data_IF_707387144281
#
_entry.id   IF_707387144281
#
_cell.length_a   1.000
_cell.length_b   1.000
_cell.length_c   1.000
_cell.angle_alpha   90.00
_cell.angle_beta   90.00
_cell.angle_gamma   90.00
#
_symmetry.space_group_name_H-M   'P 1'
#
loop_
_entity.id
_entity.type
_entity.pdbx_description
1 polymer ?
#
# COMPACT_ATOMS: atom_id res chain seq x y z
N UNK A 1 -8.68 19.59 35.24
CA UNK A 1 -9.66 18.29 35.13
C UNK A 1 -9.97 18.54 33.53
N UNK A 2 -10.47 17.87 32.77
CA UNK A 2 -10.41 18.06 31.05
C UNK A 2 -11.53 17.95 31.07
N UNK A 3 -12.97 17.80 31.98
CA UNK A 3 -14.21 17.58 31.87
C UNK A 3 -14.64 18.31 33.04
N UNK A 4 -15.90 18.96 33.00
CA UNK A 4 -16.69 19.75 33.88
C UNK A 4 -16.87 19.25 34.96
N UNK A 5 -16.95 17.86 34.90
CA UNK A 5 -17.34 16.99 36.18
C UNK A 5 -16.50 16.74 37.35
N UNK A 6 -16.47 17.27 38.49
CA UNK A 6 -15.66 17.02 39.92
C UNK A 6 -16.03 15.83 40.52
N UNK A 7 -15.08 14.86 40.76
CA UNK A 7 -15.34 13.63 41.21
C UNK A 7 -14.20 13.26 42.22
N UNK A 8 -14.88 12.53 43.50
CA UNK A 8 -13.76 12.66 44.71
C UNK A 8 -12.20 11.96 44.43
N UNK A 9 -11.00 12.05 44.90
CA UNK A 9 -10.10 11.64 44.84
C UNK A 9 -9.64 10.08 45.17
N UNK A 10 -10.91 9.77 45.93
CA UNK A 10 -10.64 8.24 46.05
C UNK A 10 -12.09 7.37 45.99
N UNK A 11 -12.27 6.52 44.98
CA UNK A 11 -13.38 6.21 44.78
C UNK A 11 -13.58 4.36 44.61
N UNK A 12 -14.38 3.58 46.15
CA UNK A 12 -14.63 2.36 45.34
C UNK A 12 -14.98 2.22 43.56
N UNK A 13 -14.21 1.25 43.21
CA UNK A 13 -14.36 0.94 41.97
C UNK A 13 -14.26 -0.58 41.86
N UNK A 14 -15.33 -1.62 41.40
CA UNK A 14 -15.13 -3.15 41.26
C UNK A 14 -15.04 -3.78 42.91
N UNK A 15 -15.38 -3.24 43.81
CA UNK A 15 -15.06 -3.78 45.11
C UNK A 15 -13.16 -3.05 45.33
N UNK A 16 -12.97 -2.68 45.13
CA UNK A 16 -11.47 -1.85 45.45
C UNK A 16 -11.76 -0.61 45.52
N UNK A 17 -10.84 0.20 46.86
CA UNK A 17 -10.60 1.50 46.77
C UNK A 17 -9.30 2.08 45.82
N UNK A 18 -9.94 2.54 44.83
CA UNK A 18 -8.99 3.33 43.64
C UNK A 18 -9.01 4.97 44.10
N UNK A 19 -7.30 5.19 43.78
CA UNK A 19 -6.94 6.36 43.88
C UNK A 19 -6.94 7.36 42.36
N UNK A 20 -8.00 8.17 42.52
CA UNK A 20 -7.92 9.07 40.99
C UNK A 20 -7.50 10.57 40.83
N UNK A 21 -6.63 10.81 42.01
CA UNK A 21 -6.42 12.24 42.01
C UNK A 21 -5.78 12.88 40.42
N UNK A 22 -5.10 11.68 39.63
CA UNK A 22 -4.37 12.31 38.55
C UNK A 22 -5.45 11.77 37.30
N UNK A 23 -6.46 11.65 37.27
CA UNK A 23 -7.24 11.27 35.91
C UNK A 23 -7.62 12.88 35.73
N UNK A 24 -7.41 12.37 34.47
CA UNK A 24 -7.65 14.07 33.45
C UNK A 24 -9.45 14.12 33.26
N UNK A 25 -10.08 13.13 33.70
CA UNK A 25 -11.15 12.64 32.78
C UNK A 25 -12.45 11.97 33.58
N UNK A 26 -13.73 12.33 33.84
CA UNK A 26 -14.29 11.66 34.82
C UNK A 26 -14.32 10.07 34.59
N UNK A 27 -15.30 9.10 35.23
CA UNK A 27 -15.63 7.63 35.17
C UNK A 27 -16.94 7.83 34.27
N UNK A 28 -17.79 8.64 33.59
CA UNK A 28 -18.14 8.51 32.80
C UNK A 28 -18.30 9.22 31.20
N UNK A 29 -17.27 10.19 31.13
CA UNK A 29 -16.31 10.30 30.28
C UNK A 29 -15.40 9.56 29.88
N UNK A 30 -14.89 8.78 30.57
CA UNK A 30 -13.60 7.43 30.23
C UNK A 30 -13.76 6.48 31.75
N UNK A 31 -14.25 5.58 31.43
CA UNK A 31 -14.86 4.39 32.15
C UNK A 31 -13.38 3.75 32.70
N UNK A 32 -13.18 3.22 34.35
CA UNK A 32 -12.42 2.34 34.43
C UNK A 32 -12.26 0.93 33.79
N UNK A 33 -10.60 0.80 33.35
CA UNK A 33 -10.73 -0.67 32.80
C UNK A 33 -10.71 -0.85 31.26
N UNK A 34 -11.24 0.31 30.83
CA UNK A 34 -11.82 -0.02 29.40
C UNK A 34 -10.35 0.42 28.15
N UNK A 35 -9.72 0.80 28.69
CA UNK A 35 -7.88 1.45 28.13
C UNK A 35 -8.34 2.15 26.99
N UNK A 36 -9.04 3.34 27.08
CA UNK A 36 -9.40 4.43 26.89
C UNK A 36 -8.40 5.04 25.84
N UNK A 37 -7.27 5.06 24.61
CA UNK A 37 -6.31 5.38 24.16
C UNK A 37 -6.15 6.73 23.70
N UNK A 38 -7.69 6.87 23.15
CA UNK A 38 -8.42 7.81 22.45
C UNK A 38 -8.17 8.92 23.67
N UNK A 39 -7.33 10.08 22.97
CA UNK A 39 -7.24 11.30 23.57
C UNK A 39 -9.04 12.02 23.22
N UNK A 40 -9.72 11.94 24.79
CA UNK A 40 -11.14 12.51 24.49
C UNK A 40 -11.32 14.26 24.52
N UNK A 41 -10.12 14.80 24.46
CA UNK A 41 -10.29 16.50 24.09
C UNK A 41 -10.37 16.76 22.83
N UNK A 42 -10.06 15.50 21.95
CA UNK A 42 -9.99 16.07 20.35
C UNK A 42 -11.30 15.71 19.76
N UNK A 43 -11.80 16.57 18.78
CA UNK A 43 -13.02 15.85 18.24
C UNK A 43 -12.82 14.78 17.61
N UNK A 44 -14.06 14.04 17.80
CA UNK A 44 -14.26 12.67 17.02
C UNK A 44 -14.25 12.89 15.28
N UNK A 45 -13.14 12.52 14.99
CA UNK A 45 -12.95 12.58 13.62
C UNK A 45 -14.55 11.49 12.63
N UNK A 46 -15.05 12.85 11.77
CA UNK A 46 -16.11 12.02 11.08
C UNK A 46 -15.58 10.67 9.86
N UNK A 47 -15.99 9.83 10.14
CA UNK A 47 -15.94 8.50 9.46
C UNK A 47 -16.38 9.07 8.11
N UNK A 48 -15.62 8.55 6.91
CA UNK A 48 -15.87 9.13 5.76
C UNK A 48 -15.82 10.44 5.40
N UNK A 49 -15.70 11.64 5.93
CA UNK A 49 -15.26 13.06 5.58
C UNK A 49 -14.50 12.93 4.19
N UNK A 50 -15.48 13.88 2.98
CA UNK A 50 -15.22 14.22 2.20
C UNK A 50 -14.74 15.50 1.89
N UNK A 51 -13.49 15.62 1.07
CA UNK A 51 -12.72 16.86 0.66
C UNK A 51 -12.61 16.92 -0.97
N UNK A 52 -13.30 18.27 -1.15
CA UNK A 52 -12.80 19.06 -2.44
C UNK A 52 -11.20 19.69 -2.31
N UNK A 53 -10.23 18.80 -3.03
CA UNK A 53 -8.91 19.15 -3.51
C UNK A 53 -8.83 19.45 -4.90
N UNK A 54 -8.25 20.32 -5.22
CA UNK A 54 -7.20 20.75 -6.43
C UNK A 54 -6.07 19.91 -6.57
N UNK A 55 -5.93 19.04 -7.42
CA UNK A 55 -4.86 17.92 -7.24
C UNK A 55 -3.70 18.98 -7.86
N UNK A 56 -1.86 19.03 -7.36
CA UNK A 56 -1.04 19.58 -7.43
C UNK A 56 -0.59 18.87 -9.09
N UNK A 57 -0.91 17.42 -9.22
CA UNK A 57 0.06 16.72 -10.36
C UNK A 57 -1.13 16.85 -11.79
N UNK A 58 -2.51 16.32 -11.67
CA UNK A 58 -3.45 16.82 -12.34
C UNK A 58 -4.22 18.17 -12.78
N UNK A 59 -4.12 19.16 -11.97
CA UNK A 59 -4.66 20.09 -11.80
C UNK A 59 -6.35 20.06 -11.77
N UNK A 60 -6.43 19.06 -11.75
CA UNK A 60 -8.07 18.73 -11.75
C UNK A 60 -8.66 18.59 -10.28
N UNK A 61 -10.12 19.08 -9.78
CA UNK A 61 -10.74 18.87 -8.42
C UNK A 61 -11.21 17.75 -8.48
N UNK A 62 -11.34 16.92 -7.22
CA UNK A 62 -11.32 15.76 -7.08
C UNK A 62 -12.01 15.71 -5.55
N UNK A 63 -12.70 15.49 -5.37
CA UNK A 63 -13.24 14.39 -4.12
C UNK A 63 -12.69 13.37 -3.30
N UNK A 64 -12.08 13.93 -2.21
CA UNK A 64 -11.30 12.47 -1.82
C UNK A 64 -11.27 12.48 -0.16
N UNK A 65 -11.05 11.44 0.48
CA UNK A 65 -11.02 11.09 1.99
C UNK A 65 -10.02 11.82 2.63
N UNK A 66 -9.13 12.40 1.65
CA UNK A 66 -7.67 13.17 2.62
C UNK A 66 -7.55 14.32 1.60
N UNK A 67 -7.14 15.22 3.03
CA UNK A 67 -6.66 16.39 2.60
C UNK A 67 -5.49 16.62 1.78
N UNK A 68 -4.75 15.58 1.10
CA UNK A 68 -3.52 15.39 0.53
C UNK A 68 -3.73 16.25 -0.79
N UNK A 69 -2.86 17.16 -0.98
CA UNK A 69 -3.06 18.04 -2.12
C UNK A 69 -2.92 17.21 -3.96
N UNK A 70 -2.54 15.81 -3.53
CA UNK A 70 -2.35 14.96 -4.84
C UNK A 70 -3.39 14.09 -4.57
N UNK A 71 -4.01 13.81 -5.49
CA UNK A 71 -5.42 12.88 -5.67
C UNK A 71 -4.52 11.70 -5.52
N UNK A 72 -5.77 10.20 -5.23
CA UNK A 72 -5.31 9.13 -4.80
C UNK A 72 -5.09 8.22 -6.52
N UNK A 73 -5.82 8.98 -7.55
CA UNK A 73 -5.10 8.37 -9.08
C UNK A 73 -3.94 9.25 -9.56
N UNK A 74 -3.29 9.97 -9.14
CA UNK A 74 -1.67 9.98 -9.17
C UNK A 74 -1.09 9.83 -8.36
N UNK A 75 -1.28 9.72 -7.12
CA UNK A 75 -0.30 8.84 -6.27
C UNK A 75 -0.17 7.37 -6.55
N UNK A 76 -1.59 6.66 -7.00
CA UNK A 76 -1.35 5.73 -7.52
C UNK A 76 -0.39 5.20 -8.51
N UNK A 77 -0.42 6.09 -9.52
CA UNK A 77 0.32 6.37 -10.53
C UNK A 77 1.67 6.53 -10.28
N UNK A 78 2.28 7.70 -9.60
CA UNK A 78 3.17 7.64 -9.07
C UNK A 78 4.10 6.25 -8.71
N UNK A 79 3.19 5.88 -7.49
CA UNK A 79 3.85 4.40 -6.87
C UNK A 79 3.62 3.24 -8.13
N UNK A 80 3.54 3.12 -9.01
CA UNK A 80 3.06 2.07 -9.68
C UNK A 80 4.57 2.73 -10.75
N UNK A 81 4.86 3.60 -11.33
CA UNK A 81 5.76 4.21 -12.05
C UNK A 81 7.12 3.54 -11.16
N UNK A 82 7.17 3.73 -9.90
CA UNK A 82 8.32 3.95 -9.10
C UNK A 82 8.69 2.77 -9.01
N UNK A 83 8.15 2.04 -8.81
CA UNK A 83 8.40 0.06 -8.49
C UNK A 83 8.38 -0.49 -9.70
N UNK A 84 7.46 -0.04 -10.70
CA UNK A 84 8.25 -0.78 -12.14
C UNK A 84 9.31 -0.08 -12.32
N UNK A 85 9.88 0.65 -12.55
CA UNK A 85 11.21 1.53 -12.79
C UNK A 85 12.25 0.36 -11.92
N UNK A 86 12.22 0.25 -10.33
CA UNK A 86 12.64 -0.98 -10.04
C UNK A 86 12.78 -2.25 -10.31
N UNK A 87 11.66 -3.03 -10.83
CA UNK A 87 11.89 -3.94 -10.90
C UNK A 87 12.61 -4.13 -12.62
N UNK A 88 12.52 -2.80 -13.38
CA UNK A 88 13.14 -2.72 -14.86
C UNK A 88 14.80 -2.93 -14.34
N UNK A 89 14.88 -2.59 -13.43
CA UNK A 89 16.58 -2.11 -12.87
C UNK A 89 17.10 -3.39 -12.38
N UNK A 90 16.16 -3.88 -11.77
CA UNK A 90 16.98 -5.32 -11.56
C UNK A 90 16.66 -6.44 -12.37
N UNK A 91 16.15 -6.32 -13.19
CA UNK A 91 16.13 -7.21 -14.74
C UNK A 91 17.02 -6.52 -16.10
N UNK A 92 17.50 -5.39 -16.02
CA UNK A 92 18.45 -5.20 -16.76
C UNK A 92 17.59 -4.38 -17.75
N UNK A 93 16.46 -4.07 -17.54
CA UNK A 93 15.61 -3.69 -18.60
C UNK A 93 15.64 -3.87 -20.17
N UNK A 94 16.12 -5.40 -19.85
CA UNK A 94 15.59 -5.61 -21.90
C UNK A 94 15.30 -7.10 -21.59
N UNK A 95 14.41 -7.53 -22.95
CA UNK A 95 14.21 -8.49 -23.52
C UNK A 95 15.29 -10.01 -22.70
N UNK A 96 14.47 -11.16 -21.99
CA UNK A 96 15.54 -12.12 -21.60
C UNK A 96 15.60 -12.75 -22.46
N UNK A 97 14.88 -12.97 -23.80
CA UNK A 97 15.23 -13.61 -25.01
C UNK A 97 15.76 -13.24 -26.27
N UNK A 98 15.18 -12.19 -26.48
CA UNK A 98 15.82 -11.77 -27.71
C UNK A 98 16.98 -10.24 -27.47
N UNK A 99 16.94 -9.70 -26.27
CA UNK A 99 17.71 -8.24 -26.19
C UNK A 99 16.73 -7.00 -26.23
N UNK A 100 15.88 -7.18 -26.86
CA UNK A 100 15.18 -5.87 -26.65
C UNK A 100 15.40 -4.99 -25.57
N UNK A 101 15.55 -4.02 -25.77
CA UNK A 101 16.18 -2.86 -25.01
C UNK A 101 16.12 -1.46 -25.59
N UNK A 102 14.76 -1.35 -26.42
CA UNK A 102 14.63 0.35 -27.17
C UNK A 102 13.29 1.05 -26.48
N UNK A 103 12.65 0.06 -26.31
CA UNK A 103 11.25 1.06 -25.71
C UNK A 103 11.18 0.01 -24.26
N UNK A 104 11.13 0.23 -23.35
CA UNK A 104 10.54 0.56 -22.07
C UNK A 104 9.23 -0.43 -21.71
N UNK A 105 8.29 0.93 -22.27
CA UNK A 105 6.98 0.67 -22.96
C UNK A 105 6.45 -0.57 -23.61
N UNK A 106 7.71 -1.25 -24.23
CA UNK A 106 7.49 -2.65 -25.05
C UNK A 106 7.88 -3.77 -24.42
N UNK A 107 8.23 -3.47 -22.97
CA UNK A 107 8.42 -4.93 -22.22
C UNK A 107 7.76 -4.83 -21.27
N UNK A 108 7.26 -6.42 -20.85
CA UNK A 108 6.26 -6.72 -20.22
C UNK A 108 6.89 -7.67 -19.21
N UNK A 109 6.43 -7.79 -17.99
CA UNK A 109 6.69 -9.56 -17.25
C UNK A 109 5.75 -10.68 -17.97
N UNK A 110 6.08 -11.50 -17.65
CA UNK A 110 5.28 -13.04 -18.11
C UNK A 110 5.91 -13.29 -16.86
N UNK A 111 4.44 -14.21 -16.54
CA UNK A 111 4.91 -15.14 -15.55
C UNK A 111 4.94 -16.50 -15.77
N UNK A 112 6.16 -17.13 -16.11
CA UNK A 112 6.53 -18.79 -16.31
C UNK A 112 5.63 -19.32 -15.58
N UNK A 113 4.88 -19.88 -14.69
CA UNK A 113 4.05 -20.59 -14.06
C UNK A 113 2.72 -19.64 -13.79
N UNK A 114 1.63 -20.12 -14.27
CA UNK A 114 0.32 -19.02 -14.04
C UNK A 114 -0.54 -19.67 -12.87
N UNK A 115 0.40 -21.07 -12.43
CA UNK A 115 0.00 -21.56 -11.64
C UNK A 115 0.21 -21.33 -9.76
N UNK A 116 1.44 -20.72 -10.25
CA UNK A 116 2.24 -19.93 -8.69
C UNK A 116 2.14 -18.69 -8.66
N UNK A 117 1.49 -17.57 -9.52
CA UNK A 117 1.00 -15.98 -9.32
C UNK A 117 0.09 -16.25 -7.95
N UNK A 118 0.72 -15.74 -7.61
CA UNK A 118 -0.09 -14.73 -6.47
C UNK A 118 -1.09 -13.76 -6.61
N UNK A 119 -0.34 -12.66 -7.50
CA UNK A 119 -1.29 -12.04 -7.92
C UNK A 119 -1.07 -11.38 -9.03
N UNK A 120 -1.88 -10.65 -10.51
CA UNK A 120 -1.00 -9.96 -11.82
C UNK A 120 -0.77 -8.92 -11.37
N UNK A 121 0.86 -8.77 -11.54
CA UNK A 121 1.84 -7.65 -11.32
C UNK A 121 0.86 -6.34 -12.21
N UNK A 122 0.77 -6.28 -13.23
CA UNK A 122 0.29 -5.27 -13.99
C UNK A 122 -0.63 -4.54 -13.49
N UNK A 123 -1.60 -4.79 -12.46
CA UNK A 123 -2.50 -4.20 -11.60
C UNK A 123 -2.59 -4.43 -10.19
N UNK A 124 -1.01 -4.61 -9.76
CA UNK A 124 -0.94 -5.17 -8.65
C UNK A 124 0.52 -3.85 -8.02
N UNK A 125 1.18 -2.95 -8.40
CA UNK A 125 1.49 -2.46 -8.89
C UNK A 125 1.68 -1.33 -7.44
N UNK A 126 0.83 -1.28 -6.59
CA UNK A 126 0.75 -0.54 -4.88
C UNK A 126 0.87 -1.41 -3.87
N UNK A 127 1.33 -2.98 -3.82
CA UNK A 127 1.72 -3.45 -2.78
C UNK A 127 2.95 -3.69 -2.37
N UNK A 128 3.30 -3.93 -1.08
CA UNK A 128 4.72 -3.61 -0.89
C UNK A 128 5.77 -3.95 -1.38
N UNK A 129 7.08 -3.69 -1.63
CA UNK A 129 7.63 -4.07 -2.38
C UNK A 129 8.21 -5.03 -2.51
N UNK A 130 8.23 -5.97 -1.49
CA UNK A 130 8.83 -7.42 -0.76
C UNK A 130 8.04 -8.26 -1.66
N UNK A 131 7.10 -8.26 -1.20
CA UNK A 131 5.61 -9.14 -2.02
C UNK A 131 5.47 -8.82 -3.95
N UNK A 132 6.27 -7.67 -4.16
CA UNK A 132 6.22 -7.10 -5.52
C UNK A 132 7.40 -8.08 -5.64
N UNK A 133 8.83 -8.01 -5.56
CA UNK A 133 9.88 -8.87 -5.46
C UNK A 133 9.66 -10.30 -5.58
N UNK A 134 8.86 -10.89 -4.37
CA UNK A 134 8.41 -11.93 -4.35
C UNK A 134 7.77 -12.20 -5.43
N UNK A 135 7.22 -11.88 -6.30
CA UNK A 135 6.41 -12.42 -7.34
C UNK A 135 6.97 -11.96 -8.89
N UNK A 136 8.04 -11.07 -8.75
CA UNK A 136 8.57 -10.73 -9.79
C UNK A 136 9.66 -11.95 -10.07
N UNK A 137 9.86 -12.33 -9.05
CA UNK A 137 11.32 -13.63 -9.15
C UNK A 137 10.46 -15.01 -10.15
N UNK A 138 9.14 -14.90 -10.03
CA UNK A 138 8.34 -15.90 -11.14
C UNK A 138 8.12 -15.53 -12.34
N UNK A 139 8.83 -14.27 -12.60
CA UNK A 139 8.28 -13.44 -13.63
C UNK A 139 9.74 -13.65 -14.97
N UNK A 140 9.66 -13.24 -15.99
CA UNK A 140 10.88 -13.22 -16.79
C UNK A 140 10.86 -11.73 -17.52
N UNK A 141 11.29 -10.67 -18.18
CA UNK A 141 11.09 -9.96 -18.53
C UNK A 141 11.13 -9.74 -20.58
N UNK A 142 9.57 -9.82 -20.84
CA UNK A 142 10.07 -10.09 -22.41
C UNK A 142 9.60 -9.03 -23.21
N UNK A 143 9.90 -8.64 -24.33
CA UNK A 143 9.60 -7.71 -25.18
C UNK A 143 8.39 -8.14 -25.63
N UNK A 144 7.27 -7.18 -26.14
CA UNK A 144 5.80 -7.76 -27.06
C UNK A 144 5.65 -8.74 -27.79
N UNK A 145 6.70 -8.83 -28.84
CA UNK A 145 6.68 -10.24 -29.75
C UNK A 145 7.27 -11.52 -28.89
N UNK A 146 8.03 -11.89 -27.92
CA UNK A 146 8.67 -12.79 -27.13
C UNK A 146 7.53 -13.17 -26.34
N UNK A 147 6.61 -12.26 -25.58
CA UNK A 147 5.36 -12.11 -24.75
C UNK A 147 4.47 -12.89 -25.91
N UNK A 148 4.16 -12.70 -26.86
CA UNK A 148 3.40 -13.40 -27.36
C UNK A 148 3.40 -14.80 -27.75
N UNK A 149 4.76 -15.13 -28.65
CA UNK A 149 5.67 -16.07 -28.96
C UNK A 149 5.65 -17.13 -27.52
N UNK A 150 5.67 -16.75 -26.21
CA UNK A 150 5.47 -17.82 -25.20
C UNK A 150 4.25 -18.25 -24.52
N UNK A 151 3.29 -17.94 -25.27
CA UNK A 151 2.01 -17.87 -24.79
C UNK A 151 1.70 -18.93 -25.95
N UNK A 152 2.70 -19.23 -27.04
CA UNK A 152 2.42 -20.06 -28.10
C UNK A 152 3.41 -21.34 -27.67
N UNK A 153 4.24 -21.53 -26.76
CA UNK A 153 5.03 -22.25 -26.09
C UNK A 153 6.49 -22.35 -27.28
N UNK A 154 6.54 -21.26 -28.01
CA UNK A 154 7.97 -20.96 -28.56
C UNK A 154 8.90 -20.47 -28.02
N UNK A 155 8.91 -20.96 -27.05
CA UNK A 155 10.63 -20.19 -26.08
C UNK A 155 9.92 -21.01 -24.82
N UNK A 156 11.26 -21.37 -24.30
CA UNK A 156 11.96 -22.27 -22.98
C UNK A 156 12.02 -21.17 -21.58
N UNK A 157 11.10 -21.32 -20.97
CA UNK A 157 10.64 -19.89 -20.24
C UNK A 157 11.04 -19.95 -18.65
N UNK A 158 11.55 -21.61 -18.50
CA UNK A 158 11.71 -22.00 -17.61
C UNK A 158 13.77 -21.58 -17.49
N UNK A 159 14.08 -21.77 -18.67
CA UNK A 159 15.19 -21.58 -19.13
C UNK A 159 15.86 -20.11 -18.73
N UNK A 160 15.40 -19.36 -19.18
CA UNK A 160 15.06 -17.76 -19.23
C UNK A 160 14.67 -17.51 -17.99
N UNK A 161 14.36 -18.27 -16.96
CA UNK A 161 14.01 -17.57 -15.48
C UNK A 161 14.93 -17.32 -14.72
N UNK A 162 15.99 -19.22 -14.71
CA UNK A 162 16.90 -19.31 -14.11
C UNK A 162 17.79 -18.19 -13.82
N UNK A 163 18.31 -17.81 -15.29
CA UNK A 163 19.57 -16.91 -15.78
C UNK A 163 19.12 -14.92 -15.54
N UNK A 164 17.53 -14.55 -15.74
CA UNK A 164 17.53 -13.33 -15.07
C UNK A 164 17.85 -13.23 -13.81
N UNK A 165 17.90 -14.17 -12.72
CA UNK A 165 17.30 -14.16 -11.28
C UNK A 165 18.48 -14.78 -10.51
N UNK A 166 19.25 -15.66 -11.49
CA UNK A 166 20.94 -15.85 -11.33
C UNK A 166 21.75 -14.77 -11.00
#
# INVERSE_FOLDING_TARGET
MKCDDRFPVKKNIDGKERNLQNRKFCLQCSPFGQHNTRDLTKPVKKRGARYLIKCVLCHEEKQTTSRNRVCPRCRFVKKRHAQRKKALDLTGAKCCICGYNTSIKALAFHHVDRAKKVFNLSANWHRPWEQIEAELKKCILVCCNCHAETHDNLHDTYYFLTIQWS
#
